data_IF_495327510980
#
_entry.id   IF_495327510980
#
_cell.length_a   1.000
_cell.length_b   1.000
_cell.length_c   1.000
_cell.angle_alpha   90.00
_cell.angle_beta   90.00
_cell.angle_gamma   90.00
#
_symmetry.space_group_name_H-M   'P 1'
#
loop_
_entity.id
_entity.type
_entity.pdbx_description
1 polymer ?
#
# COMPACT_ATOMS: atom_id res chain seq x y z
N UNK A 1 -22.49 1.63 -8.11
CA UNK A 1 -22.67 2.20 -6.69
C UNK A 1 -23.68 3.09 -6.96
N UNK A 2 -23.61 3.98 -8.37
CA UNK A 2 -24.79 5.07 -8.63
C UNK A 2 -26.10 4.59 -8.62
N UNK A 3 -26.41 3.21 -9.08
CA UNK A 3 -27.86 2.28 -9.35
C UNK A 3 -28.26 2.61 -7.73
N UNK A 4 -26.81 1.95 -6.60
CA UNK A 4 -27.55 1.75 -5.65
C UNK A 4 -28.04 3.28 -4.51
N UNK A 5 -27.22 4.16 -5.11
CA UNK A 5 -27.24 5.54 -4.65
C UNK A 5 -28.57 6.04 -4.89
N UNK A 6 -29.35 5.50 -6.35
CA UNK A 6 -30.60 6.28 -6.82
C UNK A 6 -31.88 4.91 -6.09
N UNK A 7 -31.75 3.94 -6.66
CA UNK A 7 -32.74 3.24 -6.07
C UNK A 7 -32.58 2.08 -5.26
N UNK A 8 -31.45 1.55 -4.48
CA UNK A 8 -30.65 0.53 -3.63
C UNK A 8 -31.77 1.30 -2.62
N UNK A 9 -31.32 0.16 -0.83
CA UNK A 9 -31.92 0.75 0.13
C UNK A 9 -30.45 -0.02 0.60
N UNK A 10 -30.29 -0.14 2.07
CA UNK A 10 -29.56 -0.66 3.01
C UNK A 10 -30.51 -1.67 3.90
N UNK A 11 -30.51 -2.74 3.29
CA UNK A 11 -31.51 -4.09 3.52
C UNK A 11 -30.67 -4.72 5.07
N UNK A 12 -29.93 -4.91 5.20
CA UNK A 12 -28.64 -5.20 6.02
C UNK A 12 -28.74 -3.77 7.40
N UNK A 13 -28.61 -4.21 8.71
CA UNK A 13 -28.70 -3.10 9.98
C UNK A 13 -27.48 -3.44 9.90
N UNK A 14 -26.78 -2.39 10.38
CA UNK A 14 -25.25 -2.43 10.90
C UNK A 14 -25.63 -1.39 12.40
N UNK A 15 -24.68 -1.48 13.30
CA UNK A 15 -24.55 -1.13 14.87
C UNK A 15 -23.66 0.38 14.34
N UNK A 16 -22.23 -0.31 13.90
CA UNK A 16 -20.82 0.36 13.30
C UNK A 16 -20.66 0.14 12.13
N UNK A 17 -20.33 1.33 11.34
CA UNK A 17 -19.54 1.38 10.53
C UNK A 17 -17.68 1.39 10.39
N UNK A 18 -16.60 0.76 9.76
CA UNK A 18 -15.64 1.32 10.09
C UNK A 18 -15.30 1.72 8.63
N UNK A 19 -14.70 2.74 8.26
CA UNK A 19 -14.05 2.79 6.86
C UNK A 19 -12.61 3.16 7.08
N UNK A 20 -11.58 2.30 6.36
CA UNK A 20 -10.44 2.62 6.42
C UNK A 20 -9.61 3.24 5.43
N UNK A 21 -8.48 3.67 4.86
CA UNK A 21 -8.14 4.58 3.98
C UNK A 21 -9.13 5.55 3.39
N UNK A 22 -9.65 6.55 3.94
CA UNK A 22 -10.93 7.02 3.73
C UNK A 22 -10.24 8.19 3.06
N UNK A 23 -9.01 8.46 3.12
CA UNK A 23 -8.62 9.64 2.31
C UNK A 23 -8.71 9.29 0.46
N UNK A 24 -8.57 7.93 0.13
CA UNK A 24 -8.51 7.56 -1.04
C UNK A 24 -10.07 7.22 -1.89
N UNK A 25 -10.98 7.87 -0.73
CA UNK A 25 -12.34 7.34 -1.63
C UNK A 25 -12.92 8.49 -2.43
N UNK A 26 -13.72 8.40 -3.27
CA UNK A 26 -14.61 9.29 -4.16
C UNK A 26 -15.37 9.77 -4.04
N UNK A 27 -16.00 10.88 -4.45
CA UNK A 27 -17.45 11.21 -3.93
C UNK A 27 -18.31 10.62 -4.35
N UNK A 28 -18.34 9.42 -5.09
CA UNK A 28 -19.45 8.15 -5.27
C UNK A 28 -19.38 7.23 -4.11
N UNK A 29 -18.23 7.03 -3.09
CA UNK A 29 -17.91 6.40 -2.07
C UNK A 29 -18.65 7.01 -1.22
N UNK A 30 -18.25 8.14 -0.48
CA UNK A 30 -18.65 9.18 0.37
C UNK A 30 -20.07 9.36 0.43
N UNK A 31 -20.97 9.48 -0.95
CA UNK A 31 -22.40 9.48 -1.11
C UNK A 31 -22.55 7.70 -0.37
N UNK A 32 -22.21 6.98 -1.07
CA UNK A 32 -22.52 5.67 -0.20
C UNK A 32 -22.51 5.77 1.24
N UNK A 33 -21.20 6.21 2.13
CA UNK A 33 -21.33 6.20 2.99
C UNK A 33 -22.39 7.24 4.28
N UNK A 34 -22.45 8.28 3.40
CA UNK A 34 -23.39 8.82 3.79
C UNK A 34 -25.17 8.59 3.75
N UNK A 35 -25.26 7.76 2.94
CA UNK A 35 -26.75 6.85 2.75
C UNK A 35 -26.98 5.88 3.63
N UNK A 36 -25.67 5.31 4.03
CA UNK A 36 -25.91 4.39 4.85
C UNK A 36 -25.85 4.74 6.23
N UNK A 37 -25.01 6.02 6.95
CA UNK A 37 -25.72 6.62 8.24
C UNK A 37 -26.93 7.12 8.23
N UNK A 38 -27.51 7.94 7.40
CA UNK A 38 -29.03 8.10 7.25
C UNK A 38 -29.97 7.14 7.23
N UNK A 39 -29.84 6.24 6.39
CA UNK A 39 -30.50 4.63 6.44
C UNK A 39 -31.06 4.04 7.67
N UNK A 40 -29.86 3.57 8.29
CA UNK A 40 -29.59 3.13 9.46
C UNK A 40 -28.98 3.98 10.86
N UNK A 41 -28.99 4.75 10.55
CA UNK A 41 -28.86 5.74 12.01
C UNK A 41 -27.59 5.12 12.94
N UNK A 42 -26.37 4.51 12.60
CA UNK A 42 -25.42 3.47 12.64
C UNK A 42 -23.77 4.89 13.26
N UNK A 43 -23.24 4.36 13.98
CA UNK A 43 -21.77 5.53 14.26
C UNK A 43 -20.95 4.89 13.17
N UNK A 44 -20.76 5.78 12.57
CA UNK A 44 -19.34 5.84 11.00
C UNK A 44 -18.12 6.17 12.20
N UNK A 45 -17.31 5.45 11.70
CA UNK A 45 -15.79 5.98 12.33
C UNK A 45 -14.99 5.86 10.80
N UNK A 46 -14.24 6.56 10.94
CA UNK A 46 -12.97 6.81 9.94
C UNK A 46 -11.52 7.04 9.89
N UNK A 47 -11.12 6.20 9.28
CA UNK A 47 -9.46 5.96 9.79
C UNK A 47 -9.07 6.25 8.38
N UNK A 48 -8.02 7.46 8.39
CA UNK A 48 -7.25 7.95 7.15
C UNK A 48 -6.19 8.92 7.32
N UNK A 49 -5.36 9.16 6.56
CA UNK A 49 -4.14 9.91 6.70
C UNK A 49 -3.87 11.03 5.46
N UNK A 50 -4.75 12.73 5.68
CA UNK A 50 -4.78 13.00 3.92
C UNK A 50 -3.15 13.15 3.55
N UNK A 51 -2.18 13.15 4.17
CA UNK A 51 -0.79 13.11 3.63
C UNK A 51 -0.59 11.90 2.88
N UNK A 52 -1.65 11.06 3.17
CA UNK A 52 -1.21 9.87 1.79
C UNK A 52 -2.26 9.82 0.86
N UNK A 53 -2.86 11.17 0.78
CA UNK A 53 -3.95 11.32 -0.95
C UNK A 53 -2.94 11.37 -1.52
N UNK A 54 -2.97 10.16 -2.58
CA UNK A 54 -2.13 10.17 -4.02
C UNK A 54 -2.93 9.54 -4.98
N UNK A 55 -4.23 9.57 -4.84
CA UNK A 55 -4.99 8.75 -5.76
C UNK A 55 -6.13 9.89 -6.28
N UNK A 56 -6.18 11.05 -6.17
CA UNK A 56 -6.85 12.09 -6.40
C UNK A 56 -6.67 12.26 -8.32
N UNK A 57 -6.09 11.87 -9.20
CA UNK A 57 -5.88 11.26 -10.59
C UNK A 57 -6.80 10.34 -11.17
N UNK A 58 -7.54 9.50 -9.65
CA UNK A 58 -8.17 8.56 -9.76
C UNK A 58 -9.41 8.70 -9.44
N UNK A 59 -9.87 9.52 -8.81
CA UNK A 59 -11.03 10.34 -8.56
C UNK A 59 -11.37 10.61 -6.81
N UNK A 60 -10.27 10.08 -5.94
CA UNK A 60 -10.03 10.39 -4.77
C UNK A 60 -10.59 11.80 -4.34
N UNK A 61 -11.64 11.78 -3.34
CA UNK A 61 -11.59 13.57 -3.02
C UNK A 61 -11.24 13.70 -1.57
N UNK A 62 -10.68 14.04 -1.06
CA UNK A 62 -9.44 14.36 0.07
C UNK A 62 -10.45 15.15 0.84
N UNK A 63 -10.87 16.10 0.29
CA UNK A 63 -11.29 17.27 0.81
C UNK A 63 -13.11 17.05 1.66
N UNK A 64 -13.18 15.92 1.02
CA UNK A 64 -14.53 14.97 1.64
C UNK A 64 -13.99 14.24 3.08
N UNK A 65 -12.87 13.90 3.34
CA UNK A 65 -12.64 13.23 4.42
C UNK A 65 -11.86 14.37 5.82
N UNK A 66 -11.07 15.22 4.94
CA UNK A 66 -10.75 16.96 5.77
C UNK A 66 -12.10 17.15 6.29
N UNK A 67 -12.83 17.76 5.60
CA UNK A 67 -14.27 18.10 6.23
C UNK A 67 -15.25 17.37 6.63
N UNK A 68 -14.77 15.93 7.59
CA UNK A 68 -15.55 15.01 8.26
C UNK A 68 -15.85 15.47 9.48
N UNK A 69 -17.28 15.78 9.93
CA UNK A 69 -17.33 16.31 11.13
C UNK A 69 -17.72 15.34 12.31
N UNK A 70 -16.45 14.72 12.67
CA UNK A 70 -16.47 13.95 13.80
C UNK A 70 -15.89 14.48 15.02
N UNK A 71 -15.77 13.90 16.04
CA UNK A 71 -14.31 13.99 16.88
C UNK A 71 -13.28 13.23 16.48
N UNK A 72 -12.23 14.16 16.42
CA UNK A 72 -10.89 13.63 16.00
C UNK A 72 -10.16 12.91 16.96
N UNK A 73 -9.38 11.43 16.63
CA UNK A 73 -8.41 10.91 17.62
C UNK A 73 -7.28 10.85 16.53
N UNK A 74 -6.18 11.81 16.97
CA UNK A 74 -5.02 11.86 16.14
C UNK A 74 -3.91 10.37 16.83
N UNK A 75 -3.41 9.73 15.67
CA UNK A 75 -2.71 8.55 16.69
C UNK A 75 -1.15 8.96 16.12
N UNK A 76 -0.50 9.76 16.62
CA UNK A 76 0.70 10.31 16.39
C UNK A 76 1.57 9.48 16.31
N UNK A 77 2.07 8.68 17.23
CA UNK A 77 3.15 7.49 17.20
C UNK A 77 2.79 6.48 15.86
N UNK A 78 4.40 6.55 15.04
CA UNK A 78 4.67 5.97 14.11
C UNK A 78 5.42 4.67 14.73
N UNK A 79 5.01 3.26 14.68
CA UNK A 79 5.84 2.28 14.83
C UNK A 79 6.28 1.74 13.80
N UNK A 80 6.04 2.40 12.66
CA UNK A 80 6.60 1.76 11.18
C UNK A 80 8.16 2.80 10.95
N UNK A 81 7.86 4.05 10.68
CA UNK A 81 8.48 4.48 10.19
C UNK A 81 9.88 5.53 11.43
N UNK A 82 11.30 4.72 10.61
CA UNK A 82 12.23 5.56 11.60
C UNK A 82 12.59 7.30 11.18
N UNK A 83 12.95 7.48 12.39
CA UNK A 83 13.11 9.22 12.28
C UNK A 83 14.11 9.81 11.15
N UNK A 84 15.06 8.85 10.93
CA UNK A 84 15.57 9.80 9.40
C UNK A 84 14.66 9.59 8.23
N UNK A 85 13.74 8.75 8.15
CA UNK A 85 13.07 8.87 6.80
C UNK A 85 11.70 9.55 7.14
N UNK A 86 10.94 10.00 8.41
CA UNK A 86 10.56 11.01 8.88
C UNK A 86 10.59 12.07 8.69
N UNK A 87 11.92 12.52 8.62
CA UNK A 87 12.33 14.02 8.52
C UNK A 87 12.11 14.28 7.14
N UNK A 88 12.73 13.43 6.27
CA UNK A 88 12.87 13.87 4.82
C UNK A 88 11.18 13.80 4.06
N UNK A 89 10.57 12.90 5.26
CA UNK A 89 8.83 12.89 4.72
C UNK A 89 8.26 13.98 5.09
N UNK A 90 8.67 14.40 6.39
CA UNK A 90 8.24 15.48 6.72
C UNK A 90 8.55 17.05 5.48
N UNK A 91 9.85 16.83 5.32
CA UNK A 91 10.11 18.15 4.62
C UNK A 91 10.03 18.33 3.13
N UNK A 92 9.17 16.75 2.68
CA UNK A 92 8.37 17.17 1.13
C UNK A 92 6.85 17.36 1.26
N UNK A 93 6.09 16.83 2.71
CA UNK A 93 4.94 16.75 2.72
C UNK A 93 4.29 18.47 3.09
N UNK A 94 5.34 19.07 3.84
CA UNK A 94 5.38 20.67 4.05
C UNK A 94 5.25 21.80 3.26
N UNK A 95 5.72 20.92 1.90
CA UNK A 95 5.41 21.66 0.90
C UNK A 95 3.68 22.21 0.78
N UNK A 96 2.99 21.37 0.54
CA UNK A 96 1.62 21.37 0.77
C UNK A 96 0.76 22.33 1.71
N UNK A 97 0.57 23.42 1.58
CA UNK A 97 0.59 24.72 1.94
C UNK A 97 -1.70 24.61 2.43
N UNK A 98 -2.16 24.02 1.25
CA UNK A 98 -3.64 23.86 1.27
C UNK A 98 -4.47 22.43 1.42
N UNK A 99 -4.99 22.65 1.76
CA UNK A 99 -6.09 21.18 2.19
C UNK A 99 -5.22 20.02 3.10
N UNK A 100 -4.52 20.28 4.17
CA UNK A 100 -4.37 19.71 4.92
C UNK A 100 -4.47 19.81 6.70
N UNK A 101 -4.63 18.73 6.80
CA UNK A 101 -4.51 18.32 8.59
C UNK A 101 -3.40 19.37 9.42
N UNK A 102 -3.42 19.59 10.51
CA UNK A 102 -2.58 20.18 11.38
C UNK A 102 -2.63 18.48 12.00
N UNK A 103 -1.46 17.99 12.25
CA UNK A 103 -0.81 17.15 12.83
C UNK A 103 0.10 16.87 13.24
N UNK A 104 0.62 16.00 14.60
CA UNK A 104 2.08 15.92 14.94
C UNK A 104 2.13 14.46 14.61
N UNK A 105 3.64 14.27 13.78
CA UNK A 105 4.14 12.80 14.03
C UNK A 105 5.34 12.61 14.57
N UNK A 106 5.12 11.86 15.74
CA UNK A 106 6.30 11.16 16.10
C UNK A 106 6.60 9.98 15.69
N UNK A 107 8.13 9.68 15.61
CA UNK A 107 8.97 8.21 14.74
C UNK A 107 9.20 7.27 15.72
N UNK A 108 9.28 5.86 15.31
CA UNK A 108 9.74 4.81 16.30
C UNK A 108 10.94 5.41 17.11
N UNK A 109 11.48 4.34 17.47
CA UNK A 109 12.43 4.59 18.25
C UNK A 109 14.26 4.36 17.52
N UNK A 110 13.77 3.74 16.47
CA UNK A 110 15.01 3.56 15.79
C UNK A 110 15.24 4.69 14.84
N UNK A 111 16.49 4.87 14.62
CA UNK A 111 17.28 5.88 13.82
C UNK A 111 16.83 5.99 12.30
N UNK A 112 16.76 4.43 11.95
CA UNK A 112 16.74 4.20 10.08
C UNK A 112 17.98 4.72 9.43
N UNK A 113 18.25 4.76 7.90
CA UNK A 113 19.13 5.11 6.87
C UNK A 113 18.58 5.61 6.07
N UNK A 114 19.21 6.46 5.32
CA UNK A 114 18.87 6.80 3.98
C UNK A 114 20.11 7.36 2.93
N UNK A 115 20.52 5.74 2.13
CA UNK A 115 21.44 5.83 1.58
C UNK A 115 21.05 6.16 -0.13
N UNK A 116 21.61 6.92 -0.22
CA UNK A 116 21.43 7.30 -2.13
C UNK A 116 22.43 6.71 -3.23
N UNK A 117 22.40 6.06 -3.81
CA UNK A 117 22.95 5.17 -4.73
C UNK A 117 22.39 5.67 -6.33
N UNK A 118 23.24 5.59 -7.72
CA UNK A 118 22.59 6.01 -8.90
C UNK A 118 22.52 4.85 -10.14
N UNK A 119 22.83 3.76 -9.47
CA UNK A 119 22.41 2.37 -10.04
C UNK A 119 21.60 1.56 -9.17
N UNK A 120 20.24 0.58 -9.36
CA UNK A 120 19.81 -0.24 -8.60
C UNK A 120 21.52 -1.28 -8.53
N UNK A 121 21.94 -1.66 -9.55
CA UNK A 121 23.16 -2.90 -9.48
C UNK A 121 23.92 -1.85 -8.12
N UNK A 122 24.45 -0.92 -7.40
CA UNK A 122 25.35 -0.19 -7.18
C UNK A 122 24.55 -0.49 -4.99
N UNK A 123 23.24 -1.45 -5.65
CA UNK A 123 22.90 -1.88 -3.91
C UNK A 123 23.08 -3.32 -4.29
N UNK A 124 24.09 -3.64 -2.69
CA UNK A 124 24.00 -5.46 -1.97
C UNK A 124 22.48 -5.77 -1.92
N UNK A 125 21.57 -6.42 -2.77
CA UNK A 125 19.96 -7.20 -2.63
C UNK A 125 20.29 -8.32 -2.10
N UNK A 126 21.51 -8.96 -1.71
CA UNK A 126 21.56 -10.59 -1.17
C UNK A 126 21.30 -10.82 0.21
N UNK A 127 21.48 -9.79 0.81
CA UNK A 127 21.05 -9.82 2.68
C UNK A 127 19.67 -8.74 2.76
N UNK A 128 18.59 -9.30 3.61
CA UNK A 128 17.58 -8.26 3.66
C UNK A 128 16.33 -8.45 2.95
N UNK A 129 15.61 -7.80 3.32
CA UNK A 129 14.20 -8.03 2.84
C UNK A 129 14.07 -6.47 1.70
N UNK A 130 13.84 -6.41 0.79
CA UNK A 130 13.59 -4.83 -0.12
C UNK A 130 12.25 -5.06 -0.89
N UNK A 131 12.15 -3.79 -0.11
CA UNK A 131 11.24 -3.45 -1.05
C UNK A 131 11.23 -2.64 -2.39
N UNK A 132 11.21 -2.79 -3.45
CA UNK A 132 11.39 -1.64 -4.85
C UNK A 132 10.22 -1.12 -5.03
N UNK A 133 10.05 0.35 -4.94
CA UNK A 133 9.14 1.00 -5.47
C UNK A 133 9.24 1.94 -6.32
N UNK A 134 8.52 2.47 -7.48
CA UNK A 134 8.68 3.07 -8.29
C UNK A 134 7.65 3.88 -8.47
N UNK A 135 7.56 5.39 -8.97
CA UNK A 135 6.77 5.99 -9.68
C UNK A 135 5.45 5.91 -10.71
N UNK A 136 5.65 4.99 -11.43
CA UNK A 136 4.81 4.33 -12.34
C UNK A 136 5.47 2.87 -12.87
N UNK A 137 4.40 2.30 -12.96
CA UNK A 137 4.69 0.55 -13.30
C UNK A 137 5.73 0.85 -14.72
N UNK A 138 6.25 1.74 -15.27
CA UNK A 138 6.89 1.65 -16.67
C UNK A 138 8.45 1.75 -15.89
N UNK A 139 8.58 2.50 -15.13
CA UNK A 139 9.64 2.28 -14.20
C UNK A 139 10.68 0.71 -13.55
N UNK A 140 9.15 -0.26 -13.83
CA UNK A 140 9.40 -1.27 -13.00
C UNK A 140 10.00 -1.95 -13.88
N UNK A 141 9.23 -1.79 -15.35
CA UNK A 141 9.58 -3.01 -16.23
C UNK A 141 10.91 -3.59 -16.54
N UNK A 142 11.83 -2.78 -16.66
CA UNK A 142 13.52 -3.49 -16.76
C UNK A 142 13.93 -4.34 -15.92
N UNK A 143 13.27 -4.00 -13.94
CA UNK A 143 13.89 -4.41 -13.14
C UNK A 143 13.63 -5.75 -12.75
N UNK A 144 12.37 -6.60 -13.26
CA UNK A 144 12.44 -8.40 -13.34
C UNK A 144 13.29 -8.99 -13.86
N UNK A 145 14.31 -8.67 -14.95
CA UNK A 145 14.72 -9.25 -15.99
C UNK A 145 15.93 -8.76 -15.40
N UNK A 146 16.40 -7.48 -14.33
CA UNK A 146 18.12 -7.10 -13.94
C UNK A 146 17.90 -7.90 -12.89
N UNK A 147 16.96 -8.33 -11.98
CA UNK A 147 17.23 -9.12 -10.62
C UNK A 147 17.38 -10.63 -10.97
N UNK A 148 16.56 -10.86 -11.89
CA UNK A 148 16.74 -12.09 -12.36
C UNK A 148 18.33 -13.01 -12.83
N UNK A 149 19.12 -11.77 -13.60
CA UNK A 149 20.36 -11.82 -14.11
C UNK A 149 21.46 -11.95 -13.61
N UNK A 150 20.82 -11.05 -12.22
CA UNK A 150 21.86 -10.91 -10.62
C UNK A 150 21.20 -12.34 -9.93
N UNK A 151 20.46 -12.80 -10.10
CA UNK A 151 19.70 -14.40 -9.53
C UNK A 151 19.04 -14.08 -8.47
N UNK A 152 18.58 -12.91 -8.39
CA UNK A 152 17.42 -12.89 -6.85
C UNK A 152 16.36 -12.86 -7.50
N UNK A 153 15.53 -13.89 -6.55
CA UNK A 153 14.26 -14.15 -6.40
C UNK A 153 13.59 -13.09 -5.73
N UNK A 154 12.08 -12.57 -6.12
CA UNK A 154 11.64 -11.46 -6.25
C UNK A 154 10.30 -11.81 -6.39
N UNK A 155 9.13 -11.03 -5.93
CA UNK A 155 7.68 -11.08 -6.22
C UNK A 155 7.00 -9.90 -6.63
N UNK A 156 6.24 -9.97 -7.83
CA UNK A 156 5.11 -8.83 -7.67
C UNK A 156 4.01 -9.36 -7.61
N UNK A 157 3.09 -7.50 -7.90
CA UNK A 157 1.57 -8.21 -7.83
C UNK A 157 0.89 -9.42 -8.86
N UNK A 158 1.56 -9.34 -10.01
CA UNK A 158 1.39 -10.35 -11.07
C UNK A 158 1.80 -12.21 -10.38
N UNK A 159 2.67 -12.04 -9.54
CA UNK A 159 3.27 -13.16 -9.15
C UNK A 159 5.00 -13.06 -8.77
N UNK A 160 5.43 -14.19 -8.68
CA UNK A 160 7.30 -14.50 -8.23
C UNK A 160 7.48 -15.33 -9.34
N UNK A 161 9.10 -14.63 -9.04
CA UNK A 161 9.87 -14.93 -9.97
C UNK A 161 10.13 -16.52 -10.17
N UNK A 162 9.60 -17.55 -9.06
CA UNK A 162 9.62 -18.82 -8.98
C UNK A 162 8.99 -19.15 -10.19
N UNK A 163 9.20 -19.66 -11.16
CA UNK A 163 8.35 -20.43 -12.04
C UNK A 163 7.98 -21.55 -11.32
N UNK A 164 6.85 -22.91 -11.17
CA UNK A 164 6.62 -24.06 -10.71
C UNK A 164 7.23 -24.92 -11.32
N UNK A 165 7.05 -24.83 -12.83
CA UNK A 165 7.96 -26.09 -13.39
C UNK A 165 9.57 -25.75 -13.52
N UNK A 166 9.68 -24.99 -12.89
CA UNK A 166 11.19 -24.52 -12.81
C UNK A 166 11.93 -25.37 -10.94
N UNK A 167 11.04 -25.11 -10.41
CA UNK A 167 11.01 -25.55 -9.24
C UNK A 167 10.96 -27.64 -9.41
N UNK A 168 10.17 -27.90 -10.46
CA UNK A 168 9.72 -29.63 -10.03
C UNK A 168 11.19 -29.92 -11.57
N UNK A 169 11.32 -29.01 -12.05
CA UNK A 169 12.59 -29.21 -12.63
C UNK A 169 13.97 -29.76 -12.05
N UNK A 170 14.37 -28.72 -11.46
CA UNK A 170 15.58 -28.64 -10.19
C UNK A 170 15.25 -29.78 -9.51
N UNK A 171 14.04 -30.08 -8.61
CA UNK A 171 14.05 -31.28 -8.08
C UNK A 171 13.78 -32.83 -8.67
N UNK A 172 13.50 -32.99 -9.87
CA UNK A 172 13.93 -34.03 -10.81
C UNK A 172 14.98 -34.30 -10.95
N UNK A 173 15.93 -33.18 -11.31
CA UNK A 173 17.44 -33.37 -11.25
C UNK A 173 18.21 -33.13 -9.87
N UNK A 174 17.84 -33.25 -8.84
CA UNK A 174 18.80 -33.44 -7.35
C UNK A 174 17.86 -35.00 -7.37
N UNK A 175 16.80 -35.28 -7.86
CA UNK A 175 16.76 -36.41 -7.37
C UNK A 175 17.26 -37.74 -8.32
N UNK A 176 17.70 -36.57 -9.66
CA UNK A 176 18.71 -37.88 -10.67
C UNK A 176 19.80 -38.26 -9.84
N UNK A 177 20.72 -36.71 -9.47
CA UNK A 177 21.90 -36.84 -8.74
C UNK A 177 21.81 -37.87 -7.72
N UNK A 178 20.95 -37.93 -7.06
CA UNK A 178 20.85 -39.10 -5.85
C UNK A 178 20.90 -40.40 -5.50
N UNK A 179 20.43 -40.77 -7.60
CA UNK A 179 19.77 -42.20 -7.81
C UNK A 179 18.64 -42.63 -7.58
N UNK A 180 17.95 -41.68 -7.22
CA UNK A 180 16.29 -41.88 -7.16
C UNK A 180 15.56 -41.59 -8.46
N UNK A 181 15.18 -43.03 -9.29
CA UNK A 181 14.32 -42.78 -10.29
C UNK A 181 13.91 -41.58 -10.50
N UNK A 182 13.77 -40.75 -11.74
CA UNK A 182 12.83 -39.79 -11.70
C UNK A 182 11.70 -40.33 -12.09
N UNK A 183 9.99 -39.93 -12.15
CA UNK A 183 8.79 -40.34 -12.69
C UNK A 183 8.70 -40.40 -14.63
N UNK A 184 8.64 -41.57 -14.95
CA UNK A 184 8.93 -41.56 -15.84
C UNK A 184 8.24 -40.30 -16.77
N UNK A 185 8.80 -39.83 -18.19
CA UNK A 185 8.68 -38.58 -18.24
C UNK A 185 7.86 -39.31 -19.66
#
# INVERSE_FOLDING_TARGET
LDRFLRKGSVENKFDVVFVDEAQDLSLIQWAVINKIEKENKVDIWIAGDDDQAIFGWAGADVDSFINWKAEEIPLEQSERVPSQIQQVALSIIERVEENRLDKNYYPKKEKGEILERFRLTDIDMTKGDWLILTRTNHLLKPIPALLKRHGLFFETAEGNSINKSFYEDIKAWNEFIQGVNPPDI
#
